data_IF_436771426883
#
_entry.id   IF_436771426883
#
_cell.length_a   1.000
_cell.length_b   1.000
_cell.length_c   1.000
_cell.angle_alpha   90.00
_cell.angle_beta   90.00
_cell.angle_gamma   90.00
#
_symmetry.space_group_name_H-M   'P 1'
#
loop_
_entity.id
_entity.type
_entity.pdbx_description
1 polymer ?
#
# COMPACT_ATOMS: atom_id res chain seq x y z
N UNK A 1 -16.34 -40.05 28.01
CA UNK A 1 -16.81 -38.75 27.91
C UNK A 1 -18.35 -38.26 26.70
N UNK A 2 -19.19 -37.62 27.63
CA UNK A 2 -20.04 -37.03 26.80
C UNK A 2 -19.44 -36.34 25.86
N UNK A 3 -19.68 -36.57 24.25
CA UNK A 3 -19.26 -35.47 23.75
C UNK A 3 -19.58 -34.01 23.44
N UNK A 4 -18.75 -33.01 23.62
CA UNK A 4 -19.41 -31.72 24.10
C UNK A 4 -20.27 -31.38 23.09
N UNK A 5 -21.47 -30.75 23.38
CA UNK A 5 -22.83 -30.10 22.57
C UNK A 5 -22.54 -28.49 22.38
N UNK A 6 -21.98 -27.96 21.13
CA UNK A 6 -22.48 -26.60 20.94
C UNK A 6 -23.73 -26.45 20.73
N UNK A 7 -24.33 -25.19 20.96
CA UNK A 7 -26.04 -24.95 20.58
C UNK A 7 -25.95 -23.33 20.14
N UNK A 8 -26.51 -22.99 18.95
CA UNK A 8 -26.72 -21.47 18.72
C UNK A 8 -28.08 -21.82 18.69
N UNK A 9 -28.86 -20.64 19.08
CA UNK A 9 -30.47 -20.43 19.27
C UNK A 9 -30.58 -19.00 19.45
N UNK A 10 -30.93 -18.44 18.44
CA UNK A 10 -31.86 -17.08 18.47
C UNK A 10 -33.69 -17.57 17.63
N UNK A 11 -34.26 -15.96 17.54
CA UNK A 11 -35.64 -16.23 17.19
C UNK A 11 -35.77 -16.99 15.00
N UNK A 12 -34.91 -16.53 14.53
CA UNK A 12 -34.79 -16.44 13.25
C UNK A 12 -33.62 -18.05 12.85
N UNK A 13 -32.69 -18.47 13.62
CA UNK A 13 -31.62 -19.17 13.30
C UNK A 13 -31.46 -20.41 14.86
N UNK A 14 -31.32 -21.73 14.37
CA UNK A 14 -31.21 -22.65 15.40
C UNK A 14 -30.07 -23.75 15.10
N UNK A 15 -29.22 -24.06 15.50
CA UNK A 15 -27.96 -24.92 14.94
C UNK A 15 -27.34 -25.78 16.34
N UNK A 16 -27.37 -26.84 15.99
CA UNK A 16 -26.43 -27.88 16.97
C UNK A 16 -25.41 -28.30 16.47
N UNK A 17 -23.88 -28.16 16.90
CA UNK A 17 -23.08 -28.57 16.38
C UNK A 17 -22.05 -30.30 17.83
N UNK A 18 -21.69 -30.76 16.90
CA UNK A 18 -20.83 -31.55 18.10
C UNK A 18 -19.15 -31.46 17.21
N UNK A 19 -18.20 -31.59 17.99
CA UNK A 19 -16.74 -31.65 17.60
C UNK A 19 -16.75 -33.24 17.63
N UNK A 20 -15.97 -34.00 16.55
CA UNK A 20 -15.48 -35.20 16.39
C UNK A 20 -15.89 -35.82 14.95
N UNK A 21 -15.55 -36.59 13.62
CA UNK A 21 -15.52 -37.04 12.85
C UNK A 21 -15.30 -36.32 11.35
N UNK A 22 -16.34 -35.93 10.59
CA UNK A 22 -15.98 -35.47 9.43
C UNK A 22 -16.38 -34.07 9.15
N UNK A 23 -16.26 -32.65 8.54
CA UNK A 23 -16.14 -31.76 8.87
C UNK A 23 -18.12 -31.93 7.69
N UNK A 24 -18.90 -31.73 8.57
CA UNK A 24 -20.04 -31.65 7.58
C UNK A 24 -20.85 -30.52 8.60
N UNK A 25 -22.15 -30.14 7.31
CA UNK A 25 -23.54 -29.59 7.99
C UNK A 25 -24.21 -30.08 7.40
N UNK A 26 -25.79 -30.35 8.36
CA UNK A 26 -26.28 -30.91 7.65
C UNK A 26 -28.41 -30.06 8.03
N UNK A 27 -29.03 -30.16 7.17
CA UNK A 27 -30.45 -29.63 7.95
C UNK A 27 -31.50 -30.82 7.91
N UNK A 28 -32.00 -30.31 9.15
CA UNK A 28 -33.40 -30.78 9.59
C UNK A 28 -34.73 -30.46 8.98
N UNK A 29 -35.94 -31.74 8.52
CA UNK A 29 -36.84 -31.01 8.08
C UNK A 29 -36.73 -30.26 7.00
N UNK A 30 -37.23 -28.75 6.61
CA UNK A 30 -37.52 -28.33 5.28
C UNK A 30 -36.09 -26.88 4.43
N UNK A 31 -35.18 -27.55 6.01
CA UNK A 31 -34.09 -26.86 5.21
C UNK A 31 -32.94 -27.72 3.87
N UNK A 32 -33.07 -26.62 3.02
CA UNK A 32 -32.22 -26.60 1.64
C UNK A 32 -31.09 -27.63 2.24
N UNK A 33 -31.12 -28.74 1.62
CA UNK A 33 -29.85 -29.80 1.65
C UNK A 33 -28.59 -28.77 0.61
N UNK A 34 -29.10 -28.46 -0.73
CA UNK A 34 -28.23 -28.24 -1.44
C UNK A 34 -27.35 -26.85 -1.15
N UNK A 35 -27.88 -25.43 -0.73
CA UNK A 35 -27.42 -24.59 0.20
C UNK A 35 -26.44 -25.10 0.74
N UNK A 36 -26.70 -26.02 2.06
CA UNK A 36 -26.21 -26.04 2.45
C UNK A 36 -24.69 -27.33 2.66
N UNK A 37 -24.83 -27.90 1.50
CA UNK A 37 -23.76 -28.59 1.02
C UNK A 37 -22.87 -28.09 0.14
N UNK A 38 -23.18 -26.94 -0.39
CA UNK A 38 -21.69 -25.72 -1.04
C UNK A 38 -21.46 -25.02 0.23
N UNK A 39 -22.24 -24.82 1.10
CA UNK A 39 -21.64 -23.71 1.83
C UNK A 39 -20.46 -24.80 3.05
N UNK A 40 -21.29 -25.80 3.49
CA UNK A 40 -20.07 -27.39 4.31
C UNK A 40 -19.08 -27.45 3.17
N UNK A 41 -18.83 -27.46 2.19
CA UNK A 41 -17.22 -27.73 1.16
C UNK A 41 -16.49 -26.29 1.05
N UNK A 42 -17.20 -25.35 1.46
CA UNK A 42 -16.39 -24.27 1.50
C UNK A 42 -15.80 -23.51 2.95
N UNK A 43 -16.58 -23.94 3.77
CA UNK A 43 -16.23 -23.98 5.46
C UNK A 43 -15.24 -25.09 5.79
N UNK A 44 -15.20 -26.47 5.10
CA UNK A 44 -14.41 -27.59 5.80
C UNK A 44 -13.03 -26.96 4.78
N UNK A 45 -12.57 -26.07 4.51
CA UNK A 45 -11.45 -26.10 3.88
C UNK A 45 -10.40 -25.02 5.60
N UNK A 46 -11.51 -24.75 6.37
CA UNK A 46 -11.01 -23.78 7.56
C UNK A 46 -10.38 -24.79 8.46
N UNK A 47 -10.57 -26.19 8.60
CA UNK A 47 -10.54 -27.48 9.09
C UNK A 47 -9.52 -28.25 8.18
N UNK A 48 -8.41 -28.21 8.15
CA UNK A 48 -7.76 -29.88 7.88
C UNK A 48 -7.93 -31.46 8.10
N UNK A 49 -8.53 -31.40 7.58
CA UNK A 49 -8.93 -32.79 7.70
C UNK A 49 -7.73 -33.81 7.50
N UNK A 50 -7.42 -34.39 7.96
CA UNK A 50 -5.81 -34.95 8.05
C UNK A 50 -6.40 -36.39 7.64
N UNK A 51 -6.74 -36.28 6.20
CA UNK A 51 -7.34 -37.76 5.73
C UNK A 51 -5.56 -38.50 5.80
N UNK A 52 -5.64 -39.67 6.21
CA UNK A 52 -3.91 -39.96 6.49
C UNK A 52 -3.69 -40.66 4.99
N UNK A 53 -3.91 -40.34 4.15
CA UNK A 53 -3.62 -40.79 2.48
C UNK A 53 -3.76 -42.50 2.27
N UNK A 54 -4.43 -43.19 3.23
CA UNK A 54 -4.81 -44.82 3.45
C UNK A 54 -5.45 -44.99 2.72
N UNK A 55 -6.47 -44.36 2.77
CA UNK A 55 -8.25 -44.99 1.92
C UNK A 55 -8.44 -44.99 0.68
N UNK A 56 -6.77 -45.98 0.04
CA UNK A 56 -7.17 -46.30 -1.85
C UNK A 56 -7.35 -48.04 -1.41
N UNK A 57 -8.52 -48.73 -1.17
CA UNK A 57 -8.37 -50.23 -0.82
C UNK A 57 -9.43 -50.48 0.05
N UNK A 58 -10.13 -51.67 -0.31
CA UNK A 58 -11.17 -52.50 0.73
C UNK A 58 -9.63 -52.85 0.96
N UNK A 59 -9.06 -52.90 2.43
CA UNK A 59 -8.09 -53.74 3.19
C UNK A 59 -8.54 -53.64 4.77
N UNK A 60 -8.69 -54.72 5.51
CA UNK A 60 -8.68 -54.73 6.81
C UNK A 60 -8.41 -54.09 7.97
N UNK A 61 -7.55 -53.32 7.53
CA UNK A 61 -6.94 -51.99 8.78
C UNK A 61 -7.71 -50.73 8.85
N UNK A 62 -8.76 -50.93 9.16
CA UNK A 62 -9.74 -49.85 10.10
C UNK A 62 -8.92 -48.32 10.44
N UNK A 63 -9.18 -47.12 9.91
CA UNK A 63 -8.82 -46.09 10.24
C UNK A 63 -9.47 -45.88 11.65
N UNK A 64 -8.28 -46.12 12.78
CA UNK A 64 -8.52 -45.47 13.80
C UNK A 64 -9.63 -43.96 13.70
N UNK A 65 -11.00 -44.52 14.73
CA UNK A 65 -11.63 -42.88 14.88
C UNK A 65 -11.06 -41.75 15.78
N UNK A 66 -10.31 -42.05 15.59
CA UNK A 66 -9.13 -41.13 17.01
C UNK A 66 -8.48 -39.67 15.64
N UNK A 67 -8.61 -40.43 14.30
CA UNK A 67 -7.55 -39.43 13.48
C UNK A 67 -8.72 -37.98 12.20
N UNK A 68 -10.06 -38.67 12.89
CA UNK A 68 -11.32 -37.63 12.54
C UNK A 68 -11.23 -36.52 13.74
N UNK A 69 -11.26 -35.75 12.51
CA UNK A 69 -11.47 -34.45 13.74
C UNK A 69 -11.91 -33.16 12.79
N UNK A 70 -13.22 -32.95 13.17
CA UNK A 70 -14.03 -32.11 12.27
C UNK A 70 -15.33 -32.01 12.82
N UNK A 71 -15.85 -31.10 12.38
CA UNK A 71 -17.40 -30.76 12.92
C UNK A 71 -18.11 -31.52 12.75
N UNK A 72 -19.25 -31.73 13.12
CA UNK A 72 -20.66 -32.32 12.31
C UNK A 72 -21.55 -31.09 13.03
N UNK A 73 -22.67 -30.42 12.33
CA UNK A 73 -23.16 -29.37 12.79
C UNK A 73 -24.64 -29.85 12.31
N UNK A 74 -25.73 -29.63 12.57
CA UNK A 74 -27.27 -29.97 12.18
C UNK A 74 -27.72 -28.48 12.38
N UNK A 75 -28.71 -28.06 11.66
CA UNK A 75 -29.55 -26.84 11.06
C UNK A 75 -30.97 -27.46 11.10
N UNK A 76 -31.24 -26.58 12.10
CA UNK A 76 -32.97 -26.99 12.84
C UNK A 76 -33.38 -25.95 12.16
N UNK A 77 -33.40 -24.78 11.95
CA UNK A 77 -33.68 -23.28 11.53
C UNK A 77 -32.66 -22.70 10.97
N UNK A 78 -32.71 -21.56 9.50
CA UNK A 78 -31.54 -20.98 9.63
C UNK A 78 -32.10 -19.83 8.62
N UNK A 79 -31.66 -18.68 8.84
CA UNK A 79 -32.30 -17.61 8.40
C UNK A 79 -30.86 -16.87 7.74
N UNK A 80 -30.10 -17.05 8.23
CA UNK A 80 -28.29 -16.26 7.95
C UNK A 80 -26.99 -17.34 7.80
N UNK A 81 -26.58 -16.87 7.15
CA UNK A 81 -25.01 -17.84 6.53
C UNK A 81 -23.83 -17.19 7.85
N UNK A 82 -24.33 -15.93 7.92
CA UNK A 82 -23.11 -15.02 8.76
C UNK A 82 -22.95 -16.19 10.39
N UNK A 83 -24.42 -15.85 10.60
CA UNK A 83 -24.71 -17.13 12.13
C UNK A 83 -24.03 -18.08 11.67
N UNK A 84 -24.64 -19.26 11.06
CA UNK A 84 -24.10 -20.27 10.80
C UNK A 84 -22.86 -19.98 10.70
N UNK A 85 -21.74 -19.85 9.83
CA UNK A 85 -20.20 -19.67 9.52
C UNK A 85 -19.58 -19.07 10.92
N UNK A 86 -20.40 -18.06 11.92
CA UNK A 86 -19.65 -17.93 12.69
C UNK A 86 -20.00 -19.08 14.00
N UNK A 87 -20.68 -19.71 14.17
CA UNK A 87 -20.86 -21.23 15.11
C UNK A 87 -19.81 -22.01 14.97
N UNK A 88 -19.60 -22.22 13.36
CA UNK A 88 -19.31 -23.21 13.09
C UNK A 88 -17.49 -22.78 13.79
N UNK A 89 -16.98 -21.63 13.13
CA UNK A 89 -15.98 -21.02 13.56
C UNK A 89 -15.67 -20.61 14.85
N UNK A 90 -16.61 -20.56 15.59
CA UNK A 90 -16.92 -20.52 17.21
C UNK A 90 -16.03 -21.82 17.93
N UNK A 91 -16.74 -23.09 17.16
CA UNK A 91 -16.49 -24.40 17.55
C UNK A 91 -14.89 -24.56 17.12
N UNK A 92 -14.36 -24.33 15.55
CA UNK A 92 -12.96 -24.33 15.38
C UNK A 92 -11.95 -23.93 15.93
N UNK A 93 -12.32 -22.62 16.37
CA UNK A 93 -11.29 -21.55 17.21
C UNK A 93 -11.20 -22.61 18.68
N UNK A 94 -12.63 -22.77 19.53
CA UNK A 94 -12.59 -23.69 20.68
C UNK A 94 -11.82 -24.93 20.53
N UNK A 95 -11.68 -25.62 19.73
CA UNK A 95 -11.41 -26.78 19.61
C UNK A 95 -10.06 -27.15 19.00
N UNK A 96 -9.57 -26.04 18.00
CA UNK A 96 -7.85 -26.28 17.86
C UNK A 96 -6.99 -25.01 18.04
N UNK A 97 -7.56 -24.57 19.39
CA UNK A 97 -6.47 -23.30 19.76
C UNK A 97 -6.77 -22.45 18.70
N UNK A 98 -7.08 -22.00 17.67
CA UNK A 98 -6.84 -21.11 16.57
C UNK A 98 -7.42 -19.51 17.17
N UNK A 99 -7.60 -18.75 16.43
CA UNK A 99 -7.88 -17.05 16.55
C UNK A 99 -8.47 -16.45 15.00
N UNK A 100 -9.20 -17.01 14.57
CA UNK A 100 -10.19 -17.11 13.37
C UNK A 100 -11.52 -15.94 13.48
N UNK A 101 -10.94 -14.96 12.46
CA UNK A 101 -12.24 -13.88 13.00
C UNK A 101 -13.67 -13.59 11.91
N UNK A 102 -14.61 -13.52 12.10
CA UNK A 102 -15.56 -13.65 11.52
C UNK A 102 -16.42 -12.42 11.49
N UNK A 103 -15.82 -11.53 10.40
CA UNK A 103 -16.46 -10.26 9.93
C UNK A 103 -17.69 -10.64 8.72
N UNK A 104 -18.98 -9.47 8.74
CA UNK A 104 -20.06 -9.15 7.77
C UNK A 104 -19.43 -8.26 7.29
N UNK A 105 -19.30 -7.98 5.82
CA UNK A 105 -19.15 -6.52 5.20
C UNK A 105 -20.19 -6.84 4.33
N UNK A 106 -21.21 -5.81 4.36
CA UNK A 106 -22.48 -5.92 3.53
C UNK A 106 -23.15 -7.28 3.49
N UNK A 107 -23.95 -8.04 2.28
CA UNK A 107 -23.84 -9.18 2.72
C UNK A 107 -23.01 -10.50 2.58
N UNK A 108 -21.66 -10.11 2.14
CA UNK A 108 -20.68 -11.29 2.54
C UNK A 108 -19.97 -11.60 4.09
N UNK A 109 -19.77 -12.64 3.87
CA UNK A 109 -18.86 -12.78 5.15
C UNK A 109 -17.65 -12.97 5.58
N UNK A 110 -16.55 -12.37 6.05
CA UNK A 110 -15.05 -12.37 5.48
C UNK A 110 -14.66 -13.69 7.06
N UNK A 111 -13.90 -14.41 6.76
CA UNK A 111 -12.96 -14.73 7.88
C UNK A 111 -11.56 -15.16 7.35
N UNK A 112 -11.23 -14.18 8.43
CA UNK A 112 -9.40 -13.58 8.39
C UNK A 112 -8.95 -14.79 9.63
N UNK A 113 -7.72 -15.23 9.74
CA UNK A 113 -6.46 -15.17 10.52
C UNK A 113 -5.21 -14.33 11.08
N UNK A 114 -5.42 -13.04 11.74
CA UNK A 114 -4.44 -11.89 11.94
C UNK A 114 -4.80 -11.46 10.60
N UNK A 115 -3.71 -10.88 9.71
CA UNK A 115 -3.86 -10.31 8.15
C UNK A 115 -4.04 -11.03 7.12
N UNK A 116 -4.37 -12.75 7.36
CA UNK A 116 -4.57 -13.78 5.93
C UNK A 116 -6.16 -13.83 5.86
N UNK A 117 -6.15 -13.31 4.52
CA UNK A 117 -7.77 -14.42 4.31
C UNK A 117 -7.97 -15.35 3.99
N UNK A 118 -8.82 -16.14 4.72
CA UNK A 118 -9.11 -17.58 4.60
C UNK A 118 -10.04 -17.99 4.05
N UNK A 119 -11.35 -17.40 4.11
CA UNK A 119 -12.54 -17.67 3.60
C UNK A 119 -13.55 -16.39 3.37
N UNK A 120 -14.01 -15.93 2.22
CA UNK A 120 -15.00 -15.12 1.48
C UNK A 120 -16.36 -15.69 1.24
N UNK A 121 -17.53 -16.01 1.97
CA UNK A 121 -19.30 -16.29 1.49
C UNK A 121 -19.43 -14.91 0.88
N UNK A 122 -20.14 -15.80 -0.39
CA UNK A 122 -20.96 -13.95 -1.22
C UNK A 122 -22.73 -14.96 -1.68
N UNK A 123 -23.35 -14.15 -1.41
CA UNK A 123 -24.66 -14.15 -1.26
C UNK A 123 -24.90 -14.73 -2.76
N UNK A 124 -26.16 -15.29 -3.65
CA UNK A 124 -26.14 -15.93 -4.71
C UNK A 124 -26.32 -15.06 -6.00
N UNK A 125 -26.80 -13.69 -5.39
CA UNK A 125 -27.14 -12.67 -6.67
C UNK A 125 -25.18 -11.76 -6.50
N UNK A 126 -24.33 -12.55 -5.55
CA UNK A 126 -23.33 -11.95 -5.20
C UNK A 126 -23.36 -10.53 -4.39
N UNK A 127 -22.31 -9.69 -4.33
CA UNK A 127 -21.99 -8.09 -3.58
C UNK A 127 -21.56 -7.36 -4.44
N UNK A 128 -22.33 -6.02 -4.14
CA UNK A 128 -21.57 -4.91 -5.07
C UNK A 128 -20.12 -5.11 -4.66
N UNK A 129 -19.33 -4.81 -5.65
CA UNK A 129 -17.84 -4.52 -5.25
C UNK A 129 -17.41 -3.38 -4.60
N UNK A 130 -17.93 -2.24 -4.77
CA UNK A 130 -17.86 -0.99 -3.80
C UNK A 130 -18.59 -1.04 -2.56
N UNK A 131 -19.61 -2.38 -1.96
CA UNK A 131 -20.11 -2.67 -0.66
C UNK A 131 -18.94 -3.35 -0.10
N UNK A 132 -18.00 -4.45 -0.97
CA UNK A 132 -17.20 -5.20 -0.04
C UNK A 132 -15.84 -4.29 0.21
N UNK A 133 -15.38 -4.07 -0.96
CA UNK A 133 -14.10 -3.61 -0.94
C UNK A 133 -13.91 -2.12 -0.35
N UNK A 134 -15.39 -1.23 -0.13
CA UNK A 134 -15.19 -0.01 -0.36
C UNK A 134 -15.66 0.32 -1.65
N UNK A 135 -16.15 1.56 -1.95
CA UNK A 135 -16.38 2.57 -3.71
C UNK A 135 -14.70 2.15 -4.00
N UNK A 136 -14.35 1.19 -4.91
CA UNK A 136 -13.20 0.91 -5.27
C UNK A 136 -12.61 2.17 -5.52
N UNK A 137 -10.97 2.23 -4.79
CA UNK A 137 -10.78 3.87 -4.76
C UNK A 137 -11.16 4.85 -5.50
N UNK A 138 -11.86 5.36 -4.97
CA UNK A 138 -12.17 6.48 -5.81
C UNK A 138 -11.13 7.35 -5.64
N UNK A 139 -9.81 6.91 -6.38
CA UNK A 139 -8.20 7.25 -6.31
C UNK A 139 -8.52 8.40 -5.30
N UNK A 140 -8.01 9.03 -4.39
CA UNK A 140 -8.46 10.20 -3.58
C UNK A 140 -8.03 11.01 -4.18
N UNK A 141 -7.15 10.94 -5.16
CA UNK A 141 -6.42 12.28 -6.34
C UNK A 141 -6.87 11.87 -8.30
N UNK A 142 -8.07 11.49 -7.75
CA UNK A 142 -8.98 10.76 -9.53
C UNK A 142 -8.11 10.05 -10.11
N UNK A 143 -8.47 9.43 -11.35
CA UNK A 143 -7.42 8.25 -12.21
C UNK A 143 -6.29 9.04 -12.77
N UNK A 144 -6.43 10.60 -13.06
CA UNK A 144 -4.98 10.93 -13.27
C UNK A 144 -4.50 12.55 -12.53
N UNK A 145 -3.13 12.15 -12.33
CA UNK A 145 -2.58 13.51 -11.91
C UNK A 145 -1.75 13.99 -12.99
N UNK A 146 -1.41 15.69 -12.66
CA UNK A 146 -0.74 15.96 -13.47
C UNK A 146 0.41 17.00 -13.07
N UNK A 147 1.79 16.45 -13.37
CA UNK A 147 2.67 16.80 -12.56
C UNK A 147 3.48 17.83 -13.21
N UNK A 148 3.86 19.22 -12.71
CA UNK A 148 4.01 19.99 -13.35
C UNK A 148 6.03 20.12 -12.77
N UNK A 149 6.08 19.13 -13.95
CA UNK A 149 7.52 18.81 -14.22
C UNK A 149 8.21 18.50 -15.96
N UNK A 150 9.25 19.43 -16.37
CA UNK A 150 9.52 18.72 -17.21
C UNK A 150 10.58 17.64 -17.24
N UNK A 151 10.89 17.24 -16.30
CA UNK A 151 11.94 16.46 -15.29
C UNK A 151 11.42 14.80 -15.53
N UNK A 152 12.17 14.15 -16.87
CA UNK A 152 11.99 12.95 -16.89
C UNK A 152 12.05 11.95 -15.72
N UNK A 153 13.62 12.06 -15.04
CA UNK A 153 14.16 11.65 -14.08
C UNK A 153 12.98 11.21 -12.87
N UNK A 154 12.30 12.93 -12.53
CA UNK A 154 11.56 13.10 -11.87
C UNK A 154 9.99 12.23 -12.15
N UNK A 155 9.99 12.83 -13.04
CA UNK A 155 8.31 11.59 -13.63
C UNK A 155 8.35 9.95 -13.65
N UNK A 156 9.54 9.55 -13.66
CA UNK A 156 9.66 8.02 -13.38
C UNK A 156 9.66 7.43 -11.99
N UNK A 157 10.02 8.32 -11.48
CA UNK A 157 9.98 8.06 -10.07
C UNK A 157 8.54 8.24 -9.44
N UNK A 158 7.81 8.96 -9.95
CA UNK A 158 6.21 9.02 -9.58
C UNK A 158 5.73 8.76 -10.08
N UNK A 159 6.24 8.31 -11.73
CA UNK A 159 5.00 7.20 -12.45
C UNK A 159 5.18 5.50 -11.62
N UNK A 160 6.34 5.67 -11.27
CA UNK A 160 6.19 4.03 -10.16
C UNK A 160 6.08 4.25 -8.86
N UNK A 161 5.37 5.27 -7.85
CA UNK A 161 4.80 5.48 -6.76
C UNK A 161 3.13 5.56 -6.91
N UNK A 162 2.95 6.04 -8.49
CA UNK A 162 1.51 6.35 -8.06
C UNK A 162 0.81 5.34 -9.28
N UNK A 163 1.83 4.37 -9.78
CA UNK A 163 1.09 3.14 -10.42
C UNK A 163 0.85 2.25 -9.55
N UNK A 164 1.32 2.14 -8.46
CA UNK A 164 0.99 1.54 -7.49
C UNK A 164 -0.40 1.39 -6.61
N UNK A 165 -0.79 2.89 -6.95
CA UNK A 165 -2.17 3.26 -6.37
C UNK A 165 -2.95 3.53 -7.19
N UNK A 166 -3.03 2.53 -8.55
CA UNK A 166 -3.40 3.19 -9.73
C UNK A 166 -4.37 4.26 -10.40
N UNK A 167 -3.04 5.39 -10.19
CA UNK A 167 -3.42 6.90 -10.34
C UNK A 167 -2.47 6.89 -11.40
N UNK A 168 -2.97 7.29 -12.86
CA UNK A 168 -2.25 8.03 -13.98
C UNK A 168 -1.31 8.87 -13.94
N UNK A 169 -0.16 9.49 -14.27
CA UNK A 169 0.58 10.20 -13.97
C UNK A 169 0.88 10.68 -15.28
N UNK A 170 0.70 12.39 -16.05
CA UNK A 170 0.93 13.21 -16.88
C UNK A 170 1.74 14.30 -16.43
N UNK A 171 2.52 14.73 -17.24
CA UNK A 171 3.45 15.38 -16.75
C UNK A 171 3.93 16.76 -18.15
N UNK A 172 4.22 17.98 -17.64
CA UNK A 172 4.17 18.91 -18.44
C UNK A 172 4.51 18.86 -20.26
N UNK A 173 5.87 17.62 -20.37
CA UNK A 173 5.68 17.61 -21.57
C UNK A 173 4.71 16.74 -22.61
N UNK A 174 3.45 16.80 -21.98
CA UNK A 174 2.30 15.87 -22.60
C UNK A 174 1.55 17.56 -23.28
N UNK A 175 1.84 18.79 -22.35
CA UNK A 175 1.23 19.95 -22.85
C UNK A 175 2.43 21.18 -23.49
N UNK A 176 2.78 21.18 -24.39
CA UNK A 176 4.33 22.10 -25.03
C UNK A 176 3.49 23.59 -25.15
N UNK A 177 2.24 23.34 -24.96
CA UNK A 177 1.61 24.90 -24.75
C UNK A 177 1.23 25.58 -23.76
N UNK A 178 1.70 24.81 -22.61
CA UNK A 178 2.28 25.35 -21.22
C UNK A 178 3.37 25.98 -21.07
N UNK A 179 3.61 27.36 -20.62
CA UNK A 179 4.51 28.18 -20.61
C UNK A 179 5.34 27.15 -19.50
N UNK A 180 7.00 28.04 -19.45
CA UNK A 180 7.75 27.42 -18.05
C UNK A 180 7.49 28.31 -17.22
N UNK A 181 7.47 27.84 -15.61
CA UNK A 181 6.87 28.99 -14.36
C UNK A 181 8.70 28.82 -14.44
N UNK A 182 9.01 30.00 -14.26
CA UNK A 182 10.21 30.94 -13.64
C UNK A 182 10.49 30.69 -11.83
N UNK A 183 11.32 30.22 -11.20
CA UNK A 183 11.71 29.73 -10.13
C UNK A 183 12.24 30.78 -9.72
N UNK A 184 11.00 31.74 -8.94
CA UNK A 184 11.98 32.83 -8.41
C UNK A 184 11.94 32.54 -6.76
N UNK A 185 11.22 31.81 -6.42
CA UNK A 185 11.07 31.49 -5.05
C UNK A 185 12.67 31.21 -4.10
N UNK A 186 12.91 31.56 -3.05
CA UNK A 186 14.32 31.34 -1.84
C UNK A 186 14.30 30.20 -1.56
N UNK A 187 12.89 29.49 -1.35
CA UNK A 187 12.54 28.29 -0.69
C UNK A 187 12.02 27.29 -1.60
N UNK A 188 11.98 26.16 -0.57
CA UNK A 188 11.37 24.52 -1.56
C UNK A 188 9.89 25.11 -2.30
N UNK A 189 9.57 25.08 -0.67
CA UNK A 189 7.99 25.17 -0.87
C UNK A 189 7.41 26.34 -1.83
N UNK A 190 8.21 27.48 -2.11
CA UNK A 190 7.64 28.59 -2.90
C UNK A 190 7.25 28.53 -4.17
N UNK A 191 8.91 27.21 -4.47
CA UNK A 191 8.82 27.15 -6.04
C UNK A 191 7.92 26.57 -6.07
N UNK A 192 7.37 25.44 -5.70
CA UNK A 192 6.67 24.38 -5.39
C UNK A 192 5.41 24.66 -5.19
N UNK A 193 5.15 26.02 -5.16
CA UNK A 193 3.61 26.25 -4.74
C UNK A 193 3.33 27.31 -5.81
N UNK A 194 4.21 27.83 -6.63
CA UNK A 194 4.45 28.75 -8.36
C UNK A 194 4.31 27.93 -8.97
N UNK A 195 5.22 26.49 -8.80
CA UNK A 195 4.73 26.01 -10.27
C UNK A 195 3.30 25.22 -10.14
N UNK A 196 2.80 24.68 -9.14
CA UNK A 196 1.28 23.88 -9.02
C UNK A 196 -0.08 25.01 -8.74
N UNK A 197 0.07 26.09 -8.27
CA UNK A 197 -0.57 27.16 -8.73
C UNK A 197 -0.89 27.76 -9.83
N UNK A 198 0.01 27.74 -10.43
CA UNK A 198 0.32 28.27 -11.69
C UNK A 198 -0.40 27.90 -12.95
N UNK A 199 -0.25 26.11 -12.87
CA UNK A 199 -0.12 25.08 -13.67
C UNK A 199 -1.68 25.30 -13.62
N UNK A 200 -1.95 24.70 -12.49
CA UNK A 200 -3.50 24.79 -11.88
C UNK A 200 -4.44 25.32 -12.15
N UNK A 201 -4.34 26.91 -12.23
CA UNK A 201 -4.86 27.93 -12.69
C UNK A 201 -4.85 28.24 -14.38
N UNK A 202 -3.77 27.70 -14.58
CA UNK A 202 -4.14 27.48 -16.47
C UNK A 202 -4.89 26.49 -16.83
N UNK A 203 -4.94 25.47 -16.43
CA UNK A 203 -5.12 24.10 -16.84
C UNK A 203 -6.77 24.07 -16.01
N UNK A 204 -7.30 24.29 -15.07
CA UNK A 204 -8.32 24.11 -14.25
C UNK A 204 -8.20 22.81 -13.72
N UNK A 205 -6.85 21.85 -13.74
CA UNK A 205 -6.81 20.50 -13.17
C UNK A 205 -6.19 20.78 -11.89
N UNK A 206 -6.47 19.33 -11.28
CA UNK A 206 -5.27 19.23 -9.81
C UNK A 206 -3.89 19.13 -10.33
N UNK A 207 -3.09 19.74 -9.62
CA UNK A 207 -1.69 19.15 -10.26
C UNK A 207 -0.77 19.20 -8.84
N UNK A 208 -0.04 18.64 -8.95
CA UNK A 208 0.98 18.08 -7.93
C UNK A 208 2.38 19.19 -8.64
N UNK A 209 3.05 19.95 -8.08
CA UNK A 209 4.40 20.07 -8.34
C UNK A 209 5.53 19.34 -7.20
N UNK A 210 6.62 19.65 -7.44
CA UNK A 210 7.82 19.20 -6.84
C UNK A 210 8.75 20.23 -7.07
N UNK A 211 9.39 20.61 -6.17
CA UNK A 211 10.65 21.29 -5.71
C UNK A 211 12.13 20.84 -4.71
N UNK A 212 12.61 20.50 -5.73
CA UNK A 212 13.73 19.06 -4.20
C UNK A 212 14.93 19.35 -5.01
N UNK A 213 15.76 19.22 -4.10
CA UNK A 213 17.19 19.83 -4.26
C UNK A 213 18.49 19.19 -3.09
N UNK A 214 19.77 19.38 -2.75
CA UNK A 214 20.33 18.58 -2.36
C UNK A 214 20.86 19.86 -0.83
N UNK A 215 21.05 20.09 -0.29
CA UNK A 215 21.34 20.67 0.88
C UNK A 215 22.91 19.50 1.49
N UNK A 216 23.94 20.49 1.45
CA UNK A 216 25.25 20.07 2.29
C UNK A 216 25.52 21.15 3.24
N UNK A 217 25.52 20.48 4.44
CA UNK A 217 25.60 21.07 5.62
C UNK A 217 27.18 22.18 5.71
N UNK A 218 28.10 21.79 5.53
CA UNK A 218 29.68 22.09 5.61
C UNK A 218 29.40 23.82 4.37
N UNK A 219 28.27 23.54 3.21
CA UNK A 219 28.33 24.28 2.11
C UNK A 219 27.07 25.75 2.70
N UNK A 220 26.74 25.36 3.87
CA UNK A 220 25.46 26.60 4.38
C UNK A 220 24.25 25.67 4.23
N UNK A 221 24.07 24.79 3.16
CA UNK A 221 22.75 24.38 2.91
C UNK A 221 22.56 24.37 0.92
N UNK A 222 23.76 25.29 0.54
CA UNK A 222 23.99 24.84 -0.86
C UNK A 222 24.08 23.75 -1.57
N UNK A 223 23.88 23.04 -2.45
CA UNK A 223 22.81 23.63 -3.44
C UNK A 223 22.00 24.23 -3.31
N UNK A 224 21.51 23.43 -2.59
CA UNK A 224 19.76 24.39 -2.46
C UNK A 224 18.66 24.25 -3.38
N UNK A 225 18.13 25.36 -3.19
CA UNK A 225 16.74 25.24 -4.40
C UNK A 225 17.52 25.63 -5.65
N UNK A 226 18.99 25.69 -5.85
CA UNK A 226 20.24 25.68 -7.15
C UNK A 226 20.52 24.19 -7.35
N UNK A 227 20.04 23.45 -7.29
CA UNK A 227 20.76 22.24 -7.04
C UNK A 227 20.77 21.55 -8.83
N UNK A 228 19.65 22.08 -9.49
CA UNK A 228 19.12 21.95 -10.90
C UNK A 228 20.79 22.45 -11.85
N UNK A 229 20.83 23.81 -11.00
CA UNK A 229 22.09 25.05 -12.26
C UNK A 229 22.99 25.08 -10.89
N UNK A 230 23.31 24.08 -10.53
CA UNK A 230 24.72 24.37 -9.45
C UNK A 230 25.61 24.77 -10.07
N UNK A 231 25.90 24.21 -10.95
CA UNK A 231 26.98 24.67 -12.56
C UNK A 231 27.18 25.54 -13.76
N UNK A 232 25.82 26.59 -12.99
CA UNK A 232 25.72 27.40 -14.14
C UNK A 232 24.24 26.91 -15.03
N UNK A 233 23.69 27.92 -16.26
CA UNK A 233 22.50 27.86 -16.78
C UNK A 233 22.46 26.22 -17.61
N UNK A 234 23.91 26.40 -18.28
CA UNK A 234 23.77 25.15 -19.07
C UNK A 234 24.44 23.85 -18.35
N UNK A 235 24.09 23.50 -16.78
CA UNK A 235 24.42 22.34 -15.89
C UNK A 235 23.76 21.48 -16.16
N UNK A 236 24.52 20.07 -16.23
CA UNK A 236 24.18 18.91 -16.25
C UNK A 236 24.52 18.11 -14.83
N UNK A 237 23.88 17.12 -14.75
CA UNK A 237 24.05 16.03 -13.75
C UNK A 237 26.00 15.95 -13.92
N UNK A 238 26.80 15.39 -14.31
CA UNK A 238 27.99 15.01 -14.49
C UNK A 238 28.84 16.62 -13.78
N UNK A 239 28.31 17.99 -14.37
CA UNK A 239 29.09 19.53 -14.45
C UNK A 239 28.21 19.63 -12.70
N UNK A 240 27.48 19.34 -12.38
CA UNK A 240 26.66 19.31 -11.19
C UNK A 240 27.43 18.88 -9.88
N UNK A 241 27.94 17.65 -10.27
CA UNK A 241 28.61 16.16 -9.29
C UNK A 241 30.47 16.73 -9.63
N UNK A 242 30.54 17.63 -10.84
CA UNK A 242 31.78 17.34 -10.41
C UNK A 242 32.70 18.97 -9.47
N UNK A 243 31.58 20.17 -9.80
CA UNK A 243 30.79 20.88 -9.21
C UNK A 243 30.91 21.13 -7.35
N UNK A 244 30.11 20.23 -7.18
CA UNK A 244 29.93 19.80 -5.84
C UNK A 244 31.61 19.28 -5.24
N UNK A 245 31.78 18.33 -6.11
CA UNK A 245 33.10 17.50 -5.43
C UNK A 245 34.40 18.45 -5.41
N UNK A 246 34.57 19.51 -6.43
CA UNK A 246 35.71 20.91 -5.82
C UNK A 246 34.99 21.94 -4.79
N UNK A 247 33.68 21.72 -4.34
CA UNK A 247 33.17 22.39 -3.26
C UNK A 247 33.96 22.28 -2.02
N UNK A 248 33.77 20.23 -2.37
CA UNK A 248 33.70 19.43 -1.29
C UNK A 248 35.81 19.18 -1.09
N UNK A 249 35.98 19.56 -2.05
CA UNK A 249 37.72 19.14 -2.24
C UNK A 249 38.32 18.98 -0.68
N UNK A 250 38.31 20.04 -0.25
CA UNK A 250 39.34 20.62 1.63
C UNK A 250 38.43 19.62 2.86
N UNK A 251 37.27 19.08 2.50
CA UNK A 251 36.57 18.37 3.49
C UNK A 251 36.71 16.73 3.41
N UNK A 252 37.69 16.36 3.69
CA UNK A 252 37.78 14.81 4.12
C UNK A 252 37.16 14.13 4.98
N UNK A 253 36.67 14.82 6.11
CA UNK A 253 36.14 13.77 7.03
C UNK A 253 34.42 13.34 6.92
N UNK A 254 34.20 12.40 6.49
CA UNK A 254 32.88 12.02 5.30
C UNK A 254 31.84 12.52 6.91
N UNK A 255 32.36 12.62 8.27
CA UNK A 255 30.92 13.53 9.05
C UNK A 255 30.55 14.79 9.13
N UNK A 256 32.10 15.40 8.48
CA UNK A 256 31.86 17.05 7.84
C UNK A 256 31.23 17.00 6.11
N UNK A 257 31.09 16.10 5.66
CA UNK A 257 30.39 15.65 4.53
C UNK A 257 28.98 15.65 4.50
N UNK A 258 28.18 16.07 5.38
CA UNK A 258 26.19 15.75 5.86
C UNK A 258 25.79 16.36 4.87
N UNK A 259 24.83 15.71 4.41
CA UNK A 259 23.92 16.18 3.39
C UNK A 259 22.60 16.02 3.17
N UNK A 260 21.70 16.06 2.94
CA UNK A 260 20.39 16.01 2.99
C UNK A 260 19.72 16.03 1.68
N UNK A 261 19.17 15.39 0.92
CA UNK A 261 17.58 15.52 -0.04
C UNK A 261 16.71 16.04 0.64
N UNK A 262 16.00 16.86 -0.16
CA UNK A 262 14.49 17.82 0.20
C UNK A 262 13.71 17.60 -0.70
N UNK A 263 12.72 17.45 -0.76
CA UNK A 263 11.46 17.50 -1.55
C UNK A 263 10.61 18.44 -0.51
N UNK A 264 9.87 19.71 -1.39
CA UNK A 264 8.77 19.95 -1.40
C UNK A 264 7.38 19.58 -1.93
N UNK A 265 6.39 18.82 -2.02
CA UNK A 265 5.17 18.54 -2.39
C UNK A 265 3.95 20.20 -2.42
N UNK A 266 3.84 20.10 -3.43
CA UNK A 266 2.78 20.78 -3.46
C UNK A 266 1.83 20.10 -4.18
N UNK A 267 0.38 19.73 -3.43
CA UNK A 267 -1.09 19.95 -4.71
C UNK A 267 -1.45 20.96 -4.53
N UNK A 268 -2.65 21.56 -6.16
CA UNK A 268 -2.87 22.46 -5.89
C UNK A 268 -4.57 22.58 -6.96
N UNK A 269 -5.53 22.63 -6.79
CA UNK A 269 -6.56 22.83 -7.39
C UNK A 269 -7.33 24.00 -7.20
N UNK A 270 -7.97 23.88 -8.31
CA UNK A 270 -8.94 25.66 -8.26
C UNK A 270 -9.37 25.99 -7.25
N UNK A 271 -9.63 27.03 -6.86
CA UNK A 271 -10.39 27.65 -5.82
C UNK A 271 -10.68 27.07 -4.39
N UNK A 272 -8.69 26.23 -4.41
CA UNK A 272 -8.56 25.67 -3.04
C UNK A 272 -7.06 25.72 -2.73
N UNK A 273 -7.02 26.15 -1.30
CA UNK A 273 -5.84 26.56 -0.50
C UNK A 273 -4.70 24.90 -0.76
N UNK A 274 -3.57 25.46 -1.37
CA UNK A 274 -2.58 24.16 -1.55
C UNK A 274 -2.37 23.35 -0.55
N UNK A 275 -2.60 21.95 -0.71
CA UNK A 275 -1.65 21.07 0.01
C UNK A 275 -0.06 20.96 0.34
N UNK A 276 0.51 21.43 1.19
CA UNK A 276 1.98 21.29 1.36
C UNK A 276 2.62 20.23 1.93
N UNK A 277 3.10 19.07 1.60
CA UNK A 277 4.10 18.20 2.36
C UNK A 277 5.50 18.36 2.00
N UNK A 278 6.56 18.13 3.19
CA UNK A 278 7.93 18.32 3.21
C UNK A 278 8.38 16.69 3.35
N UNK A 279 9.93 16.53 3.12
CA UNK A 279 10.27 15.10 3.46
C UNK A 279 12.28 15.60 3.19
N UNK A 280 12.71 15.38 4.68
CA UNK A 280 14.30 15.42 4.21
C UNK A 280 14.82 13.84 3.72
N UNK A 281 16.00 13.60 3.24
CA UNK A 281 16.38 12.05 3.27
C UNK A 281 18.17 12.16 3.81
N UNK A 282 18.37 12.06 5.20
CA UNK A 282 19.69 12.56 5.44
C UNK A 282 20.62 11.91 5.28
N UNK A 283 21.79 11.84 5.06
CA UNK A 283 23.12 11.18 4.84
C UNK A 283 24.58 12.04 3.97
N UNK A 284 25.45 11.63 3.36
CA UNK A 284 26.91 12.25 3.37
C UNK A 284 27.00 11.99 1.88
N UNK A 285 27.92 12.90 1.53
CA UNK A 285 28.42 13.14 0.16
C UNK A 285 30.19 12.16 -0.08
N UNK A 286 30.03 11.38 -1.02
CA UNK A 286 30.75 10.65 -0.85
C UNK A 286 31.87 10.98 -2.17
N UNK A 287 33.46 10.67 -1.53
CA UNK A 287 34.65 11.30 -2.51
C UNK A 287 34.47 11.13 -3.80
N UNK A 288 33.63 9.79 -4.37
CA UNK A 288 33.84 9.59 -5.80
C UNK A 288 32.30 8.97 -6.02
N UNK A 289 31.97 9.25 -7.61
CA UNK A 289 30.86 9.09 -7.84
C UNK A 289 30.68 7.11 -8.39
N UNK A 290 29.78 6.95 -7.63
CA UNK A 290 29.04 5.41 -7.73
C UNK A 290 27.56 4.80 -8.18
N UNK A 291 27.81 3.51 -8.97
CA UNK A 291 26.14 3.11 -9.11
C UNK A 291 25.81 4.22 -10.61
N UNK A 292 25.13 3.47 -11.14
CA UNK A 292 24.34 3.36 -12.83
C UNK A 292 22.65 3.65 -12.91
N UNK A 293 22.00 3.99 -11.59
CA UNK A 293 20.23 4.35 -11.50
C UNK A 293 20.48 5.93 -10.67
N UNK A 294 19.40 6.32 -10.98
CA UNK A 294 18.68 7.44 -10.61
C UNK A 294 19.12 8.72 -11.17
N UNK A 295 19.33 9.78 -10.43
CA UNK A 295 19.80 10.58 -11.64
C UNK A 295 20.58 11.60 -10.52
N UNK A 296 20.89 13.37 -11.59
CA UNK A 296 21.50 14.54 -10.52
C UNK A 296 22.50 13.56 -9.39
N UNK A 297 22.55 14.46 -8.20
CA UNK A 297 23.28 14.02 -7.18
C UNK A 297 23.22 12.55 -6.46
N UNK A 298 22.46 11.06 -7.44
CA UNK A 298 22.34 10.02 -6.61
C UNK A 298 23.55 9.43 -6.87
N UNK A 299 24.54 9.66 -7.67
CA UNK A 299 25.85 8.96 -8.13
C UNK A 299 26.82 9.25 -6.47
N UNK A 300 26.31 10.12 -6.01
CA UNK A 300 27.46 10.88 -5.09
C UNK A 300 26.78 10.80 -3.46
N UNK A 301 25.65 10.97 -3.43
CA UNK A 301 24.84 10.75 -2.23
C UNK A 301 24.79 9.57 -1.39
N UNK A 302 25.35 9.54 -0.71
CA UNK A 302 25.71 8.23 0.85
C UNK A 302 24.31 8.07 1.43
N UNK A 303 23.45 6.81 1.39
CA UNK A 303 22.62 6.56 1.76
C UNK A 303 22.72 6.48 3.49
N UNK A 304 22.23 7.02 4.56
CA UNK A 304 22.62 7.16 5.84
C UNK A 304 24.27 6.50 6.21
N UNK A 305 24.33 5.42 6.93
CA UNK A 305 25.24 4.88 7.48
C UNK A 305 25.61 3.24 6.38
N UNK A 306 24.87 3.11 5.51
CA UNK A 306 24.99 1.60 4.84
C UNK A 306 26.52 1.47 3.89
N UNK A 307 26.66 2.70 3.52
CA UNK A 307 28.04 2.60 2.94
C UNK A 307 27.74 2.76 1.15
N UNK A 308 26.61 2.50 0.78
CA UNK A 308 25.93 2.33 -0.58
C UNK A 308 25.26 3.94 -0.76
N UNK A 309 25.50 4.44 -2.42
CA UNK A 309 25.00 5.45 -2.94
C UNK A 309 23.42 5.31 -3.63
N UNK A 310 22.90 6.41 -3.69
CA UNK A 310 21.49 6.51 -3.68
C UNK A 310 21.51 5.71 -5.30
N UNK A 311 22.51 5.86 -6.25
CA UNK A 311 22.26 5.05 -7.33
C UNK A 311 23.11 3.73 -7.14
N UNK A 312 23.14 3.08 -6.42
CA UNK A 312 23.41 2.14 -6.12
C UNK A 312 21.81 1.07 -5.52
N UNK A 313 20.71 1.88 -5.20
CA UNK A 313 19.49 1.60 -5.26
C UNK A 313 18.84 1.04 -6.57
N UNK A 314 17.86 -0.01 -6.11
CA UNK A 314 17.19 -0.30 -7.35
C UNK A 314 15.56 1.18 -7.05
N UNK A 315 15.28 0.84 -8.20
CA UNK A 315 14.42 1.94 -7.84
C UNK A 315 13.26 1.79 -7.03
N UNK A 316 13.00 0.79 -6.67
CA UNK A 316 12.05 -0.24 -5.60
C UNK A 316 12.63 0.80 -4.34
N UNK A 317 13.94 -0.13 -3.75
CA UNK A 317 14.40 0.44 -2.47
C UNK A 317 14.50 2.39 -2.45
N UNK A 318 15.25 2.96 -3.79
CA UNK A 318 14.96 4.23 -3.03
C UNK A 318 13.60 5.09 -3.01
N UNK A 319 12.43 4.10 -3.88
CA UNK A 319 11.08 4.99 -3.35
C UNK A 319 10.60 4.66 -2.48
N UNK A 320 11.05 3.48 -1.58
CA UNK A 320 10.48 3.31 -0.17
C UNK A 320 11.40 4.24 0.95
N UNK A 321 12.68 4.61 1.00
CA UNK A 321 13.43 5.23 1.60
C UNK A 321 13.74 6.72 1.19
N UNK A 322 13.56 7.30 -0.14
CA UNK A 322 14.20 8.57 -0.73
C UNK A 322 13.34 9.76 0.08
N UNK A 323 13.48 10.98 -0.21
CA UNK A 323 12.85 12.19 0.35
C UNK A 323 11.59 12.12 -0.54
N UNK A 324 11.73 11.94 -2.08
CA UNK A 324 10.41 11.34 -2.73
C UNK A 324 9.24 10.65 -2.20
N UNK A 325 9.52 9.23 -1.93
CA UNK A 325 9.01 8.27 -1.28
C UNK A 325 8.61 8.70 0.27
N UNK A 326 9.38 9.42 0.91
CA UNK A 326 8.55 9.88 2.27
C UNK A 326 7.55 10.89 1.95
N UNK A 327 8.23 11.99 1.40
CA UNK A 327 7.00 13.25 1.10
C UNK A 327 5.73 12.45 0.17
N UNK A 328 5.87 11.35 -0.79
CA UNK A 328 4.72 11.07 -1.53
C UNK A 328 3.27 10.08 -0.25
N UNK A 329 4.35 9.32 0.97
CA UNK A 329 3.58 8.93 1.75
C UNK A 329 2.80 10.18 2.78
N UNK A 330 3.35 10.35 3.27
CA UNK A 330 3.04 11.91 4.26
C UNK A 330 1.75 12.47 3.45
N UNK A 331 2.23 12.81 1.77
CA UNK A 331 1.37 13.28 0.64
C UNK A 331 -0.18 12.49 0.80
N UNK A 332 -0.33 11.42 1.24
CA UNK A 332 -1.21 10.12 0.76
C UNK A 332 -1.75 10.07 2.07
N UNK A 333 -1.49 10.41 3.44
CA UNK A 333 -1.82 10.75 4.77
C UNK A 333 -3.19 11.55 4.24
N UNK A 334 -2.30 12.67 4.39
CA UNK A 334 -2.68 14.36 4.23
C UNK A 334 -3.80 14.47 3.22
N UNK A 335 -3.94 14.03 2.53
CA UNK A 335 -4.57 14.55 1.36
C UNK A 335 -5.95 13.97 1.02
N UNK A 336 -6.70 12.91 2.14
CA UNK A 336 -8.06 12.17 2.31
C UNK A 336 -8.77 13.53 2.96
N UNK A 337 -8.21 14.54 4.16
CA UNK A 337 -8.70 15.53 4.70
C UNK A 337 -8.48 16.52 3.75
N UNK A 338 -7.79 16.97 3.15
CA UNK A 338 -7.05 18.22 2.43
C UNK A 338 -8.63 17.53 1.57
N UNK A 339 -8.79 16.79 0.03
CA UNK A 339 -9.97 16.51 -0.34
C UNK A 339 -11.60 16.78 0.13
N UNK A 340 -11.55 16.22 1.34
CA UNK A 340 -12.65 16.91 2.16
C UNK A 340 -13.33 17.85 2.55
N UNK A 341 -12.28 19.06 3.16
CA UNK A 341 -12.11 20.27 3.11
C UNK A 341 -12.62 20.98 2.10
N UNK A 342 -13.95 21.79 2.21
CA UNK A 342 -14.65 22.43 1.19
C UNK A 342 -14.39 24.37 1.17
#
# INVERSE_FOLDING_TARGET
MADKIYEYKDKENWFLGEWGGFNAISGLGNVCGDELYELSQQVAKLVASKCCGKCHGHGEDGCHKDEFNGYNVTVVKKSSDFQLIRFVVGMINEETNRHLEVQQRASAVVVTEGDQLLFVHLPEDGVAASDFFGKSSENAFGDTILIATRNEGKTKEFRKMFDQLGIKVENLNNHPELPEVEETGMTFEENARLKAETISKLTGKMVLADDSGLKVDVLGGLPGVWSARFSGPDATDESNNAKLLHELAMVFDMKDRSAQFHTTLVVAAPDKESLVVEADWPGYIAMEAKGDNGFGYDPLFLVGETGRHAAELTADEKNEISHRGLAVKKLMEAFPVWKAEQ
#
